data_IF_827732821257
#
_entry.id   IF_827732821257
#
_cell.length_a   1.000
_cell.length_b   1.000
_cell.length_c   1.000
_cell.angle_alpha   90.00
_cell.angle_beta   90.00
_cell.angle_gamma   90.00
#
_symmetry.space_group_name_H-M   'P 1'
#
loop_
_entity.id
_entity.type
_entity.pdbx_description
1 polymer ?
#
# COMPACT_ATOMS: atom_id res chain seq x y z
N UNK A 1 -8.40 5.66 -7.68
CA UNK A 1 -8.89 4.82 -6.08
C UNK A 1 -8.87 5.47 -5.30
N UNK A 2 -8.92 5.25 -3.59
CA UNK A 2 -8.95 5.64 -2.47
C UNK A 2 -7.83 4.39 -1.84
N UNK A 3 -7.65 3.14 -1.92
CA UNK A 3 -7.12 1.98 -1.76
C UNK A 3 -5.79 1.98 -2.18
N UNK A 4 -4.82 1.04 -1.28
CA UNK A 4 -3.74 1.32 -1.64
C UNK A 4 -3.95 -0.76 -1.45
N UNK A 5 -3.31 -1.12 -2.56
CA UNK A 5 -3.00 -2.59 -2.98
C UNK A 5 -1.62 -2.83 -2.94
N UNK A 6 -1.34 -4.05 -1.86
CA UNK A 6 0.05 -4.65 -1.54
C UNK A 6 0.12 -6.14 -2.22
N UNK A 7 0.81 -6.45 -3.78
CA UNK A 7 0.88 -7.16 -4.36
C UNK A 7 2.91 -8.05 -4.04
N UNK A 8 2.96 -9.33 -3.66
CA UNK A 8 3.94 -9.88 -3.97
C UNK A 8 4.60 -10.34 -5.52
N UNK A 9 5.40 -10.13 -6.24
CA UNK A 9 5.74 -10.92 -7.39
C UNK A 9 6.31 -12.55 -7.11
N UNK A 10 5.51 -13.16 -7.84
CA UNK A 10 6.19 -14.75 -7.99
C UNK A 10 6.51 -15.23 -9.23
N UNK A 11 7.34 -15.91 -9.12
CA UNK A 11 8.47 -16.15 -10.44
C UNK A 11 7.37 -17.14 -11.34
N UNK A 12 6.74 -17.26 -12.78
CA UNK A 12 5.65 -18.07 -12.77
C UNK A 12 4.31 -18.10 -12.73
N UNK A 13 4.37 -17.30 -11.63
CA UNK A 13 2.76 -16.97 -11.26
C UNK A 13 2.37 -15.85 -11.36
N UNK A 14 3.61 -14.58 -11.56
CA UNK A 14 2.84 -12.89 -11.25
C UNK A 14 2.68 -12.23 -10.34
N UNK A 15 1.84 -11.10 -10.17
CA UNK A 15 1.51 -10.90 -9.15
C UNK A 15 0.27 -11.16 -7.93
N UNK A 16 0.67 -11.64 -6.90
CA UNK A 16 -0.22 -11.86 -6.12
C UNK A 16 -0.86 -11.12 -4.70
N UNK A 17 -1.94 -10.48 -4.70
CA UNK A 17 -2.45 -9.55 -3.61
C UNK A 17 -2.24 -10.38 -2.52
N UNK A 18 -1.94 -9.92 -1.44
CA UNK A 18 -1.59 -10.10 0.36
C UNK A 18 -2.74 -10.03 1.03
N UNK A 19 -3.00 -11.54 1.42
CA UNK A 19 -3.90 -11.44 2.80
C UNK A 19 -4.10 -9.76 3.22
N UNK A 20 -3.33 -9.03 3.72
CA UNK A 20 -3.94 -7.56 4.29
C UNK A 20 -4.15 -6.35 3.53
N UNK A 21 -4.13 -6.82 1.86
CA UNK A 21 -4.69 -5.62 1.00
C UNK A 21 -6.42 -6.47 0.55
N UNK A 22 -6.88 -5.06 0.21
CA UNK A 22 -6.26 -3.53 0.16
C UNK A 22 -6.46 -2.96 1.81
N UNK A 23 -5.18 -2.03 1.33
CA UNK A 23 -5.15 -0.93 2.69
C UNK A 23 -6.44 0.18 2.55
N UNK A 24 -7.16 0.51 3.09
CA UNK A 24 -8.41 1.47 3.28
C UNK A 24 -8.30 2.04 4.39
N UNK A 25 -7.41 3.18 4.48
CA UNK A 25 -7.27 4.36 4.96
C UNK A 25 -8.07 5.64 4.84
N UNK A 26 -7.53 6.04 3.58
CA UNK A 26 -8.02 7.34 2.77
C UNK A 26 -9.48 7.30 2.38
N UNK A 27 -10.20 8.96 2.43
CA UNK A 27 -10.86 9.17 2.10
C UNK A 27 -11.24 9.81 0.70
N UNK A 28 -10.44 10.15 0.03
CA UNK A 28 -10.05 10.61 -1.41
C UNK A 28 -8.53 9.65 -2.09
N UNK A 29 -8.78 10.35 -3.04
CA UNK A 29 -7.70 9.12 -3.97
C UNK A 29 -6.12 9.38 -3.37
N UNK A 30 -5.42 8.12 -3.14
CA UNK A 30 -4.19 8.22 -3.00
C UNK A 30 -3.05 8.85 -4.33
N UNK A 31 -2.18 9.97 -3.45
CA UNK A 31 -1.71 10.56 -5.28
C UNK A 31 -0.21 10.27 -4.84
N UNK A 32 0.35 9.49 -3.75
CA UNK A 32 2.00 8.89 -3.42
C UNK A 32 1.67 7.79 -2.59
N UNK A 33 2.31 6.25 -2.81
CA UNK A 33 3.00 5.55 -2.30
C UNK A 33 4.62 5.16 -2.12
N UNK A 34 5.06 5.17 -1.06
CA UNK A 34 6.50 4.51 -0.74
C UNK A 34 6.68 3.55 0.20
N UNK A 35 7.82 2.62 -0.23
CA UNK A 35 7.75 1.46 0.75
C UNK A 35 9.67 2.09 0.99
N UNK A 36 9.67 2.02 2.83
CA UNK A 36 10.93 1.88 3.00
C UNK A 36 11.84 1.16 2.78
N UNK A 37 12.95 1.12 3.07
CA UNK A 37 14.28 0.41 1.88
C UNK A 37 14.09 -1.17 2.93
N UNK A 38 13.83 -0.86 4.20
CA UNK A 38 13.59 -2.49 4.40
C UNK A 38 12.52 -3.26 4.39
N UNK A 39 11.55 -2.39 3.17
CA UNK A 39 10.37 -3.35 3.45
C UNK A 39 9.34 -3.73 4.50
N UNK A 40 9.46 -2.80 5.31
CA UNK A 40 8.30 -3.32 6.81
C UNK A 40 7.53 -2.22 6.76
N UNK A 41 7.61 -0.91 6.32
CA UNK A 41 6.47 -0.18 6.31
C UNK A 41 6.19 0.66 4.99
N UNK A 42 5.09 0.91 4.95
CA UNK A 42 4.21 1.09 3.70
C UNK A 42 3.98 2.84 4.06
N UNK A 43 4.36 4.10 3.69
CA UNK A 43 3.38 5.23 3.49
C UNK A 43 2.55 5.74 2.43
N UNK A 44 1.80 5.61 2.93
CA UNK A 44 0.78 6.19 1.93
C UNK A 44 -0.32 7.81 1.92
N UNK A 45 0.22 8.74 1.09
CA UNK A 45 -0.30 9.89 1.00
C UNK A 45 -1.44 10.34 0.01
N UNK A 46 -2.93 11.20 0.48
CA UNK A 46 -3.81 11.54 -0.20
C UNK A 46 -4.42 12.87 -0.16
N UNK A 47 -5.14 12.78 -0.90
CA UNK A 47 -5.77 14.12 -1.12
C UNK A 47 -6.63 14.69 0.05
N UNK A 48 -6.76 13.45 0.74
CA UNK A 48 -7.80 14.24 1.86
C UNK A 48 -6.63 14.87 3.28
N UNK A 49 -5.46 15.00 2.97
CA UNK A 49 -4.74 15.71 3.75
C UNK A 49 -4.03 14.77 4.55
N UNK A 50 -4.40 13.41 4.60
CA UNK A 50 -3.36 12.73 5.15
C UNK A 50 -2.23 12.08 4.76
N UNK A 51 -1.73 11.61 6.11
CA UNK A 51 -0.26 10.30 5.70
C UNK A 51 -0.47 9.36 6.29
N UNK A 52 -1.01 8.18 6.10
CA UNK A 52 -1.14 6.93 6.53
C UNK A 52 0.43 6.17 6.40
N UNK A 53 0.55 5.66 7.88
CA UNK A 53 2.12 4.34 7.88
C UNK A 53 1.17 3.14 8.01
N UNK A 54 2.04 2.23 7.45
CA UNK A 54 1.30 0.65 7.04
C UNK A 54 2.20 -0.11 7.59
N UNK A 55 2.41 -1.38 9.01
CA UNK A 55 3.19 -2.09 9.17
C UNK A 55 2.97 -3.22 8.22
N UNK A 56 4.08 -3.56 7.39
CA UNK A 56 3.87 -4.86 6.70
C UNK A 56 3.97 -6.21 7.31
N UNK A 57 4.33 -6.09 8.86
CA UNK A 57 4.70 -7.42 9.41
C UNK A 57 4.19 -8.68 9.10
#
# INVERSE_FOLDING_TARGET
DKCVRVCKWQQGIGYTELPYSPLKAHKYGVTCVKVNPQSTIVASASIDGTTVLWDLK
#
